data_IF_402905556955
#
_entry.id   IF_402905556955
#
_cell.length_a   1.000
_cell.length_b   1.000
_cell.length_c   1.000
_cell.angle_alpha   90.00
_cell.angle_beta   90.00
_cell.angle_gamma   90.00
#
_symmetry.space_group_name_H-M   'P 1'
#
loop_
_entity.id
_entity.type
_entity.pdbx_description
1 polymer ?
#
# COMPACT_ATOMS: atom_id res chain seq x y z
N UNK A 1 7.01 29.59 4.00
CA UNK A 1 5.87 29.92 4.36
C UNK A 1 5.21 28.64 4.38
N UNK A 2 4.26 28.58 5.62
CA UNK A 2 3.54 27.48 5.41
C UNK A 2 2.19 27.33 4.47
N UNK A 3 2.23 26.45 3.24
CA UNK A 3 1.44 26.24 2.64
C UNK A 3 -0.18 25.52 2.89
N UNK A 4 0.14 24.50 3.85
CA UNK A 4 -0.89 23.91 4.50
C UNK A 4 -0.60 23.43 5.97
N UNK A 5 -1.63 24.39 6.59
CA UNK A 5 -1.37 23.71 8.48
C UNK A 5 -2.39 22.96 8.67
N UNK A 6 -2.47 21.65 9.37
CA UNK A 6 -3.61 21.06 10.49
C UNK A 6 -3.00 21.27 12.00
N UNK A 7 -4.11 21.66 12.45
CA UNK A 7 -3.93 22.19 13.98
C UNK A 7 -5.26 21.53 14.75
N UNK A 8 -4.53 20.88 15.86
CA UNK A 8 -5.56 19.33 16.14
C UNK A 8 -6.81 19.04 15.26
N UNK A 9 -6.83 18.59 14.52
CA UNK A 9 -7.58 18.08 12.93
C UNK A 9 -8.15 16.58 13.39
N UNK A 10 -9.50 16.55 13.49
CA UNK A 10 -10.26 15.55 13.59
C UNK A 10 -11.24 14.84 13.15
N UNK A 11 -11.46 13.87 12.53
CA UNK A 11 -12.74 13.11 11.92
C UNK A 11 -13.07 12.27 12.40
N UNK A 12 -14.73 12.34 12.88
CA UNK A 12 -15.28 11.11 13.86
C UNK A 12 -16.58 10.65 12.30
N UNK A 13 -16.99 9.59 12.36
CA UNK A 13 -17.74 9.06 11.38
C UNK A 13 -18.95 8.43 12.81
N UNK A 14 -20.39 8.40 12.06
CA UNK A 14 -21.02 7.24 13.09
C UNK A 14 -21.25 5.94 11.78
N UNK A 15 -21.04 4.79 11.91
CA UNK A 15 -21.48 3.35 11.63
C UNK A 15 -22.88 3.34 11.59
N UNK A 16 -23.52 2.62 10.69
CA UNK A 16 -24.84 2.34 10.23
C UNK A 16 -25.88 3.55 9.77
N UNK A 17 -26.70 3.39 9.98
CA UNK A 17 -28.02 4.64 9.32
C UNK A 17 -27.65 5.79 8.45
N UNK A 18 -27.50 6.06 6.97
CA UNK A 18 -27.29 7.33 6.54
C UNK A 18 -28.76 8.12 6.41
N UNK A 19 -29.08 8.29 8.06
CA UNK A 19 -30.59 8.77 8.02
C UNK A 19 -30.59 9.98 9.34
N UNK A 20 -31.15 10.53 8.80
CA UNK A 20 -31.85 11.52 10.09
C UNK A 20 -31.41 11.82 11.80
N UNK A 21 -30.64 12.50 11.45
CA UNK A 21 -30.57 12.51 13.24
C UNK A 21 -32.48 13.41 13.53
N UNK A 22 -32.73 13.11 14.71
CA UNK A 22 -33.82 13.35 15.09
C UNK A 22 -33.45 15.16 15.22
N UNK A 23 -33.97 15.76 14.69
CA UNK A 23 -34.31 17.51 15.04
C UNK A 23 -33.86 17.65 16.66
N UNK A 24 -34.40 16.50 17.70
CA UNK A 24 -34.52 17.04 18.98
C UNK A 24 -32.74 16.19 19.63
N UNK A 25 -31.93 15.81 18.70
CA UNK A 25 -30.29 15.20 18.90
C UNK A 25 -29.75 16.38 18.48
N UNK A 26 -29.74 17.21 17.06
CA UNK A 26 -29.77 18.39 16.69
C UNK A 26 -29.57 19.48 17.60
N UNK A 27 -30.48 19.94 18.29
CA UNK A 27 -31.07 20.94 19.10
C UNK A 27 -30.79 20.83 20.46
N UNK A 28 -30.39 19.21 20.91
CA UNK A 28 -29.91 19.12 22.21
C UNK A 28 -28.27 19.53 22.28
N UNK A 29 -27.57 19.25 21.28
CA UNK A 29 -26.33 19.70 20.60
C UNK A 29 -25.94 20.82 20.62
N UNK A 30 -26.75 21.49 20.07
CA UNK A 30 -26.37 23.03 19.89
C UNK A 30 -26.98 23.64 21.59
N UNK A 31 -27.72 22.95 22.05
CA UNK A 31 -28.25 23.71 23.45
C UNK A 31 -27.08 23.56 24.09
N UNK A 32 -26.23 22.00 24.34
CA UNK A 32 -25.06 21.77 25.13
C UNK A 32 -23.75 22.44 25.00
N UNK A 33 -23.44 23.11 23.86
CA UNK A 33 -22.28 23.38 22.67
C UNK A 33 -22.40 25.16 23.04
N UNK A 34 -23.12 25.51 22.61
CA UNK A 34 -23.68 27.26 21.92
C UNK A 34 -24.10 27.62 23.45
N UNK A 35 -25.14 27.26 24.02
CA UNK A 35 -25.61 27.35 25.26
C UNK A 35 -25.20 27.30 26.61
N UNK A 36 -24.73 26.52 26.88
CA UNK A 36 -23.98 25.64 28.26
C UNK A 36 -22.54 25.91 28.08
N UNK A 37 -21.94 26.07 27.09
CA UNK A 37 -20.69 26.30 26.82
C UNK A 37 -19.88 25.04 26.88
N UNK A 38 -20.11 23.67 27.24
CA UNK A 38 -19.99 22.25 27.16
C UNK A 38 -19.32 21.23 26.44
N UNK A 39 -18.35 20.67 26.43
CA UNK A 39 -18.20 20.08 25.45
C UNK A 39 -19.14 18.99 24.54
N UNK A 40 -18.90 19.08 23.51
CA UNK A 40 -20.35 17.97 22.73
C UNK A 40 -19.89 16.41 22.89
N UNK A 41 -21.34 15.97 24.18
CA UNK A 41 -21.31 14.91 24.72
C UNK A 41 -21.21 13.46 23.77
N UNK A 42 -21.12 13.73 22.28
CA UNK A 42 -20.92 12.87 21.51
C UNK A 42 -19.55 12.59 21.13
N UNK A 43 -18.69 13.77 21.72
CA UNK A 43 -16.85 13.54 21.54
C UNK A 43 -16.31 12.46 22.07
N UNK A 44 -17.00 12.61 23.05
CA UNK A 44 -16.20 11.18 24.25
C UNK A 44 -16.52 9.99 23.89
N UNK A 45 -17.25 9.36 22.78
CA UNK A 45 -17.85 8.04 22.47
C UNK A 45 -17.43 8.22 21.26
N UNK A 46 -16.19 7.45 21.07
CA UNK A 46 -15.66 6.88 19.37
C UNK A 46 -14.23 6.17 20.00
N UNK A 47 -14.40 5.40 19.37
CA UNK A 47 -13.31 4.00 19.24
C UNK A 47 -12.58 3.94 18.08
N UNK A 48 -10.98 3.93 18.44
CA UNK A 48 -10.05 4.31 17.52
C UNK A 48 -10.28 2.92 15.96
N UNK A 49 -10.05 3.62 14.85
CA UNK A 49 -10.47 2.83 13.87
C UNK A 49 -9.60 1.10 13.59
N UNK A 50 -9.70 0.81 14.24
CA UNK A 50 -9.48 -0.76 14.55
C UNK A 50 -10.15 -1.89 13.14
N UNK A 51 -9.66 -2.68 12.65
CA UNK A 51 -10.48 -3.24 11.89
C UNK A 51 -10.98 -4.99 12.48
N UNK A 52 -9.60 -4.68 13.15
CA UNK A 52 -9.74 -6.26 13.53
C UNK A 52 -10.51 -6.45 14.57
N UNK A 53 -11.19 -5.52 15.73
CA UNK A 53 -11.83 -5.64 17.19
C UNK A 53 -13.19 -5.62 16.28
N UNK A 54 -14.22 -6.12 17.01
CA UNK A 54 -15.87 -5.48 17.01
C UNK A 54 -15.77 -4.78 18.07
N UNK A 55 -15.95 -3.61 17.73
CA UNK A 55 -16.14 -2.47 18.84
C UNK A 55 -17.66 -2.64 18.94
N UNK A 56 -17.88 -1.42 19.81
CA UNK A 56 -19.13 -1.28 20.66
C UNK A 56 -19.93 0.01 20.42
N UNK A 57 -19.26 0.37 19.73
CA UNK A 57 -19.35 2.02 19.55
C UNK A 57 -19.81 2.11 18.33
N UNK A 58 -21.03 3.07 17.78
CA UNK A 58 -21.47 3.47 16.66
C UNK A 58 -20.88 4.56 16.10
N UNK A 59 -19.70 5.29 16.85
CA UNK A 59 -19.14 5.84 16.09
C UNK A 59 -17.53 5.41 15.87
N UNK A 60 -16.68 5.87 15.00
CA UNK A 60 -15.41 5.70 15.10
C UNK A 60 -14.34 7.06 14.54
N UNK A 61 -13.40 7.27 15.26
CA UNK A 61 -12.60 8.22 14.52
C UNK A 61 -11.82 8.17 13.42
N UNK A 62 -12.27 8.24 12.50
CA UNK A 62 -10.91 8.15 11.28
C UNK A 62 -10.06 8.49 11.29
N UNK A 63 -9.70 10.27 12.06
CA UNK A 63 -8.73 10.70 12.09
C UNK A 63 -8.81 11.49 13.14
N UNK A 64 -7.29 11.07 14.44
CA UNK A 64 -7.88 12.29 15.47
C UNK A 64 -6.30 13.23 16.10
N UNK A 65 -6.68 14.47 16.53
CA UNK A 65 -5.74 15.17 16.90
C UNK A 65 -4.62 15.16 15.78
N UNK A 66 -4.70 15.03 14.58
CA UNK A 66 -3.55 15.49 13.83
C UNK A 66 -3.32 16.97 13.41
N UNK A 67 -1.92 16.96 13.81
CA UNK A 67 -1.17 18.28 13.55
C UNK A 67 0.15 18.59 12.76
N UNK A 68 0.01 18.87 11.98
CA UNK A 68 1.44 19.13 11.08
C UNK A 68 1.04 20.45 10.04
N UNK A 69 2.26 20.73 9.62
CA UNK A 69 2.67 21.90 8.50
C UNK A 69 3.35 21.40 7.09
N UNK A 70 2.90 21.73 6.39
CA UNK A 70 3.71 21.73 4.84
C UNK A 70 4.60 23.13 4.48
N UNK A 71 5.53 23.14 4.44
CA UNK A 71 5.91 24.55 3.86
C UNK A 71 5.62 24.75 1.96
N UNK A 72 5.75 25.78 1.66
CA UNK A 72 5.43 26.37 -0.09
C UNK A 72 6.80 25.53 -0.68
N UNK A 73 6.73 24.77 -1.16
CA UNK A 73 7.44 23.58 -2.16
C UNK A 73 7.72 22.54 -1.89
N UNK A 74 7.41 22.00 -0.56
CA UNK A 74 7.48 21.22 0.25
C UNK A 74 6.87 19.65 -0.86
N UNK A 75 7.53 18.74 -0.33
CA UNK A 75 6.78 17.43 -1.24
C UNK A 75 7.01 16.54 0.11
N UNK A 76 5.56 16.42 0.75
CA UNK A 76 5.44 15.35 1.99
C UNK A 76 4.32 14.24 1.53
N UNK A 77 4.71 12.91 1.66
CA UNK A 77 4.52 11.51 1.84
C UNK A 77 3.63 11.20 2.87
N UNK A 78 2.50 11.01 2.49
CA UNK A 78 1.16 10.25 3.74
C UNK A 78 1.94 8.81 3.63
N UNK A 79 2.15 8.43 4.82
CA UNK A 79 2.24 6.26 4.85
C UNK A 79 1.31 5.87 5.53
N UNK A 80 0.77 4.37 5.40
CA UNK A 80 0.18 4.16 6.14
C UNK A 80 -0.69 2.87 6.08
N UNK A 81 -0.82 1.69 6.62
CA UNK A 81 -1.94 0.34 6.32
C UNK A 81 -3.58 1.32 5.81
N UNK A 82 -3.87 0.49 4.96
CA UNK A 82 -5.28 0.14 4.95
C UNK A 82 -6.28 0.83 5.81
N UNK A 83 -6.87 1.51 6.04
CA UNK A 83 -7.63 1.97 6.57
C UNK A 83 -6.67 3.17 7.70
N UNK A 84 -5.67 3.41 7.78
CA UNK A 84 -5.45 4.51 8.72
C UNK A 84 -5.95 6.04 8.84
N UNK A 85 -6.41 6.22 7.63
CA UNK A 85 -7.26 7.28 7.82
C UNK A 85 -6.67 8.64 6.88
N UNK A 86 -5.76 7.96 5.68
CA UNK A 86 -5.02 8.47 4.78
C UNK A 86 -6.50 9.46 3.75
N UNK A 87 -6.94 8.55 3.42
CA UNK A 87 -8.12 9.24 2.04
C UNK A 87 -9.06 9.97 3.12
N UNK A 88 -9.30 10.01 4.49
CA UNK A 88 -9.92 11.28 5.25
C UNK A 88 -9.49 11.95 4.99
N UNK A 89 -8.05 12.01 5.50
CA UNK A 89 -7.11 13.33 5.73
C UNK A 89 -7.06 13.86 3.72
N UNK A 90 -6.72 13.41 3.04
CA UNK A 90 -6.82 13.88 1.89
C UNK A 90 -8.50 14.37 1.64
N UNK A 91 -9.43 13.77 1.89
CA UNK A 91 -10.71 14.13 1.77
C UNK A 91 -10.86 15.83 2.34
N UNK A 92 -10.57 15.48 3.76
CA UNK A 92 -10.50 16.97 4.69
C UNK A 92 -9.88 18.18 3.81
N UNK A 93 -8.64 17.52 3.12
CA UNK A 93 -7.51 18.97 2.66
C UNK A 93 -8.31 19.14 1.12
N UNK A 94 -9.06 18.29 0.84
CA UNK A 94 -9.85 19.03 -0.79
C UNK A 94 -11.10 19.86 -0.39
N UNK A 95 -11.54 19.52 0.57
CA UNK A 95 -12.79 20.38 1.18
C UNK A 95 -13.46 19.30 0.67
N UNK A 96 -13.90 18.33 0.26
CA UNK A 96 -14.89 17.16 0.35
C UNK A 96 -15.99 17.33 1.44
N UNK A 97 -15.06 16.84 2.65
CA UNK A 97 -16.12 16.93 3.87
C UNK A 97 -15.39 18.06 5.00
N UNK A 98 -16.13 18.43 5.71
CA UNK A 98 -15.31 19.21 6.81
C UNK A 98 -14.94 18.45 8.33
N UNK A 99 -13.72 18.85 8.82
CA UNK A 99 -13.64 18.42 10.01
C UNK A 99 -14.74 18.59 11.31
N UNK A 100 -14.37 17.53 12.21
CA UNK A 100 -15.03 17.27 12.86
C UNK A 100 -14.65 18.32 14.03
N UNK A 101 -13.05 18.02 14.46
CA UNK A 101 -12.21 19.07 15.74
C UNK A 101 -11.37 19.61 14.85
N UNK A 102 -10.89 20.49 15.33
CA UNK A 102 -9.74 21.50 15.07
C UNK A 102 -9.70 22.16 13.58
N UNK A 103 -8.87 22.96 13.11
CA UNK A 103 -9.17 23.65 11.49
C UNK A 103 -7.76 23.22 10.80
N UNK A 104 -8.11 23.29 9.52
CA UNK A 104 -7.05 23.13 8.40
C UNK A 104 -6.80 24.59 7.52
N UNK A 105 -5.66 25.01 7.58
CA UNK A 105 -5.64 26.05 6.85
C UNK A 105 -4.60 26.22 5.60
N UNK A 106 -5.20 26.75 4.82
CA UNK A 106 -4.28 26.64 3.29
C UNK A 106 -4.05 27.71 2.42
N UNK A 107 -3.14 27.77 2.03
CA UNK A 107 -2.59 28.82 1.18
C UNK A 107 -2.42 28.57 -0.70
N UNK A 108 -3.21 29.35 -1.44
CA UNK A 108 -3.65 28.73 -2.70
C UNK A 108 -4.56 27.69 -2.98
N UNK A 109 -4.28 27.58 -4.52
CA UNK A 109 -5.29 26.54 -5.02
C UNK A 109 -5.18 25.55 -4.80
N UNK A 110 -6.16 24.57 -4.42
CA UNK A 110 -5.93 23.10 -4.01
C UNK A 110 -6.23 22.45 -5.31
N UNK A 111 -5.09 21.52 -5.50
CA UNK A 111 -6.14 20.20 -7.26
C UNK A 111 -5.66 19.12 -6.66
N UNK A 112 -6.61 18.27 -6.66
CA UNK A 112 -6.70 16.73 -6.00
C UNK A 112 -6.68 15.83 -6.73
N UNK A 113 -5.76 15.06 -7.34
CA UNK A 113 -6.19 14.16 -8.48
C UNK A 113 -6.68 12.81 -7.30
N UNK A 114 -7.93 13.10 -6.67
CA UNK A 114 -8.58 11.41 -6.12
C UNK A 114 -9.42 11.41 -6.90
N UNK A 115 -10.17 12.02 -8.01
CA UNK A 115 -11.58 11.92 -8.77
C UNK A 115 -10.76 12.18 -10.15
N UNK A 116 -9.56 11.57 -10.50
CA UNK A 116 -9.21 11.92 -11.95
C UNK A 116 -9.81 11.16 -12.52
N UNK A 117 -10.87 11.34 -13.78
CA UNK A 117 -12.01 10.62 -14.45
C UNK A 117 -13.09 10.63 -14.63
N UNK A 118 -13.27 11.02 -12.79
CA UNK A 118 -14.59 11.42 -12.42
C UNK A 118 -15.39 12.60 -13.54
N UNK A 119 -16.36 12.68 -13.54
CA UNK A 119 -17.06 14.16 -14.12
C UNK A 119 -17.46 13.87 -15.59
N UNK A 120 -16.33 12.98 -16.64
CA UNK A 120 -16.63 12.83 -17.96
C UNK A 120 -17.88 12.59 -18.35
N UNK A 121 -18.45 13.35 -19.30
CA UNK A 121 -19.61 13.38 -19.78
C UNK A 121 -19.48 12.46 -20.95
N UNK A 122 -20.08 11.14 -21.08
CA UNK A 122 -20.47 10.11 -21.86
C UNK A 122 -20.57 10.51 -23.10
N UNK A 123 -21.43 11.24 -23.55
CA UNK A 123 -21.75 11.92 -24.98
C UNK A 123 -20.87 12.94 -25.55
N UNK A 124 -20.10 13.65 -24.54
CA UNK A 124 -18.99 14.59 -25.02
C UNK A 124 -17.78 14.56 -25.76
N UNK A 125 -17.50 14.47 -26.91
CA UNK A 125 -15.67 14.44 -27.25
C UNK A 125 -15.01 14.46 -25.96
N UNK A 126 -13.70 13.62 -26.54
CA UNK A 126 -12.59 13.87 -25.25
C UNK A 126 -12.54 15.01 -25.36
N UNK A 127 -12.23 16.37 -26.64
CA UNK A 127 -11.85 17.73 -26.60
C UNK A 127 -13.23 18.47 -25.78
N UNK A 128 -14.23 18.22 -25.44
CA UNK A 128 -15.17 18.59 -24.68
C UNK A 128 -14.89 18.48 -23.04
N UNK A 129 -14.70 17.07 -23.42
CA UNK A 129 -14.29 16.66 -21.87
C UNK A 129 -13.01 17.16 -21.37
N UNK A 130 -12.39 17.71 -21.78
CA UNK A 130 -10.90 18.10 -21.62
C UNK A 130 -11.38 19.94 -20.96
N UNK A 131 -11.95 20.61 -21.87
CA UNK A 131 -12.50 21.72 -21.62
C UNK A 131 -13.37 21.69 -20.20
N UNK A 132 -14.22 20.81 -20.28
CA UNK A 132 -15.37 20.84 -19.40
C UNK A 132 -14.16 20.77 -17.71
N UNK A 133 -14.03 19.17 -17.63
CA UNK A 133 -13.30 19.05 -16.61
C UNK A 133 -11.54 19.59 -16.27
N UNK A 134 -10.97 20.61 -17.37
CA UNK A 134 -10.38 21.62 -16.89
C UNK A 134 -10.79 22.64 -15.98
N UNK A 135 -11.73 22.56 -16.69
CA UNK A 135 -12.71 23.96 -15.62
C UNK A 135 -13.14 23.57 -14.26
N UNK A 136 -13.59 22.78 -14.16
CA UNK A 136 -14.13 21.35 -12.72
C UNK A 136 -12.97 21.69 -11.91
N UNK A 137 -11.67 21.07 -12.14
CA UNK A 137 -10.56 21.94 -11.77
C UNK A 137 -10.28 23.36 -11.38
N UNK A 138 -10.10 24.12 -12.01
CA UNK A 138 -9.99 25.45 -12.02
C UNK A 138 -9.31 26.06 -13.11
N UNK A 139 -8.59 25.44 -14.31
CA UNK A 139 -8.24 25.87 -15.26
C UNK A 139 -9.01 26.97 -16.01
N UNK A 140 -9.08 28.03 -16.47
CA UNK A 140 -9.68 29.06 -17.05
C UNK A 140 -9.92 28.67 -18.50
N UNK A 141 -10.32 28.63 -19.34
CA UNK A 141 -10.70 28.26 -21.03
C UNK A 141 -9.43 28.89 -21.48
N UNK A 142 -8.63 29.55 -21.49
CA UNK A 142 -7.56 30.51 -22.07
C UNK A 142 -6.06 29.24 -21.91
N UNK A 143 -6.09 28.73 -20.57
CA UNK A 143 -4.87 27.74 -19.89
C UNK A 143 -5.39 26.26 -20.57
N UNK A 144 -6.37 25.79 -20.28
CA UNK A 144 -6.83 24.42 -21.30
C UNK A 144 -6.76 25.11 -22.80
N UNK A 145 -7.11 25.71 -23.37
CA UNK A 145 -6.56 25.89 -25.03
C UNK A 145 -4.93 25.50 -25.09
N UNK A 146 -4.38 26.29 -24.42
CA UNK A 146 -2.83 26.79 -24.80
C UNK A 146 -2.19 25.37 -24.34
N UNK A 147 -2.45 24.57 -23.58
CA UNK A 147 -2.33 22.95 -22.94
C UNK A 147 -2.58 21.98 -23.79
N UNK A 148 -3.87 22.28 -24.69
CA UNK A 148 -4.59 21.05 -25.11
C UNK A 148 -3.85 20.08 -25.83
N UNK A 149 -2.64 20.55 -26.93
CA UNK A 149 -2.07 19.68 -27.77
C UNK A 149 -1.32 18.83 -27.08
N UNK A 150 -0.45 19.41 -26.06
CA UNK A 150 0.00 18.77 -24.93
C UNK A 150 -0.44 17.40 -24.09
N UNK A 151 -1.67 18.07 -23.43
CA UNK A 151 -2.67 17.37 -23.10
C UNK A 151 -3.35 16.09 -23.55
N UNK A 152 -3.34 16.52 -25.10
CA UNK A 152 -3.83 14.95 -26.15
C UNK A 152 -2.69 14.38 -26.26
N UNK A 153 -1.91 14.62 -26.58
CA UNK A 153 -0.37 14.00 -26.61
C UNK A 153 0.04 13.47 -25.71
N UNK A 154 -0.14 13.59 -24.35
CA UNK A 154 0.56 12.95 -23.05
C UNK A 154 -0.39 11.63 -23.21
N UNK A 155 -1.68 12.25 -23.19
CA UNK A 155 -2.69 11.09 -23.16
C UNK A 155 -2.63 10.19 -24.04
N UNK A 156 -2.21 10.06 -25.56
CA UNK A 156 -2.18 9.64 -26.61
C UNK A 156 -3.69 9.21 -27.07
N UNK A 157 -4.38 10.57 -27.27
CA UNK A 157 -5.89 9.89 -27.73
C UNK A 157 -5.85 11.28 -29.12
N UNK A 158 -5.10 11.55 -29.67
CA UNK A 158 -5.37 12.61 -30.56
C UNK A 158 -6.01 12.05 -31.99
N UNK A 159 -6.16 10.72 -32.25
CA UNK A 159 -7.28 9.87 -33.27
C UNK A 159 -8.47 10.42 -32.67
N UNK A 160 -8.71 10.07 -31.59
CA UNK A 160 -9.75 10.37 -30.98
C UNK A 160 -10.60 11.48 -30.02
N UNK A 161 -10.09 12.57 -30.53
CA UNK A 161 -10.26 13.53 -29.43
C UNK A 161 -11.24 14.13 -30.03
N UNK A 162 -11.92 14.30 -31.43
CA UNK A 162 -13.09 14.59 -31.51
C UNK A 162 -14.58 13.52 -31.43
N UNK A 163 -13.86 12.33 -31.21
CA UNK A 163 -14.91 10.82 -30.41
C UNK A 163 -15.39 11.15 -29.25
N UNK A 164 -16.81 10.88 -29.08
CA UNK A 164 -17.62 10.82 -27.97
C UNK A 164 -16.68 9.69 -26.90
N UNK A 165 -17.12 10.10 -25.92
CA UNK A 165 -15.80 9.17 -24.64
C UNK A 165 -16.86 7.78 -24.68
N UNK A 166 -18.15 7.44 -24.91
CA UNK A 166 -18.36 6.68 -24.82
C UNK A 166 -17.98 5.50 -25.78
N UNK A 167 -17.08 5.85 -26.85
CA UNK A 167 -16.66 5.10 -27.61
C UNK A 167 -14.88 4.64 -27.29
N UNK A 168 -14.21 5.00 -25.94
CA UNK A 168 -12.96 5.17 -25.69
C UNK A 168 -13.07 3.53 -24.74
N UNK A 169 -11.92 3.04 -24.92
CA UNK A 169 -11.67 2.22 -23.63
C UNK A 169 -11.53 2.87 -22.34
N UNK A 170 -11.88 2.15 -20.97
CA UNK A 170 -11.62 2.34 -19.96
C UNK A 170 -10.13 2.88 -19.24
N UNK A 171 -9.40 2.51 -20.37
CA UNK A 171 -7.69 2.80 -19.97
C UNK A 171 -7.62 4.20 -21.02
N UNK A 172 -8.15 4.69 -21.81
CA UNK A 172 -8.35 5.80 -22.17
C UNK A 172 -9.22 6.84 -21.96
N UNK A 173 -9.68 6.67 -21.37
CA UNK A 173 -10.92 7.88 -20.21
C UNK A 173 -10.04 7.97 -19.07
N UNK A 174 -9.09 6.60 -18.80
CA UNK A 174 -8.23 7.20 -17.48
C UNK A 174 -7.05 7.83 -17.51
N UNK A 175 -6.65 7.24 -18.95
CA UNK A 175 -5.31 8.35 -19.66
C UNK A 175 -5.84 10.32 -19.58
N UNK A 176 -6.43 9.90 -20.22
CA UNK A 176 -7.24 11.83 -20.66
C UNK A 176 -7.34 12.24 -19.51
N UNK A 177 -8.78 11.89 -18.24
CA UNK A 177 -8.16 12.42 -16.70
C UNK A 177 -7.14 12.45 -16.29
N UNK A 178 -6.44 11.80 -16.32
CA UNK A 178 -4.82 11.97 -15.62
C UNK A 178 -4.27 13.14 -16.69
N UNK A 179 -4.03 13.20 -17.44
CA UNK A 179 -3.67 14.15 -18.70
C UNK A 179 -3.86 15.23 -17.90
N UNK A 180 -5.59 15.57 -18.31
CA UNK A 180 -5.90 17.10 -17.78
C UNK A 180 -5.30 17.41 -16.35
N UNK A 181 -5.41 16.60 -15.31
CA UNK A 181 -5.13 16.70 -13.92
C UNK A 181 -3.43 17.16 -14.17
N UNK A 182 -2.38 16.13 -14.75
CA UNK A 182 -1.21 16.59 -14.63
C UNK A 182 -0.75 17.81 -15.30
N UNK A 183 -1.80 18.21 -16.13
CA UNK A 183 -1.30 19.69 -16.71
C UNK A 183 -1.67 20.63 -16.08
N UNK A 184 -2.50 20.72 -14.96
CA UNK A 184 -3.05 21.91 -13.76
C UNK A 184 -1.57 22.30 -13.28
N UNK A 185 -1.98 23.62 -12.99
CA UNK A 185 -1.17 24.54 -12.02
C UNK A 185 -1.05 24.76 -10.46
N UNK A 186 -2.21 23.80 -10.09
CA UNK A 186 -2.25 24.82 -8.60
C UNK A 186 -0.84 24.91 -7.71
N UNK A 187 -1.28 25.99 -6.99
CA UNK A 187 -0.56 25.58 -5.87
C UNK A 187 0.33 24.62 -4.51
N UNK A 188 -0.75 23.93 -4.21
CA UNK A 188 -0.85 22.89 -3.46
C UNK A 188 -1.74 21.63 -4.56
N UNK A 189 -0.91 20.65 -5.00
CA UNK A 189 -1.02 19.17 -5.69
C UNK A 189 -1.03 18.07 -4.65
N UNK A 190 -2.59 17.73 -4.64
CA UNK A 190 -2.71 16.42 -3.75
C UNK A 190 -2.82 14.91 -4.34
N UNK A 191 -2.24 14.35 -4.32
CA UNK A 191 -1.85 12.61 -4.92
C UNK A 191 -2.50 11.72 -4.59
N UNK A 192 -3.51 10.51 -5.06
CA UNK A 192 -3.52 9.71 -4.24
C UNK A 192 -2.89 8.44 -5.14
N UNK A 193 -2.96 7.29 -4.50
CA UNK A 193 -2.63 6.20 -5.38
C UNK A 193 -3.20 5.79 -6.80
N UNK A 194 -4.04 6.89 -7.27
CA UNK A 194 -4.10 7.13 -8.61
C UNK A 194 -2.69 6.67 -10.10
N UNK A 195 -1.58 7.39 -9.16
CA UNK A 195 -0.54 6.34 -10.20
C UNK A 195 -0.36 5.31 -10.84
N UNK A 196 -0.95 4.24 -10.64
CA UNK A 196 -1.13 2.90 -10.70
C UNK A 196 -2.18 2.34 -11.75
N UNK A 197 -2.57 3.86 -12.59
CA UNK A 197 -3.42 3.74 -13.62
C UNK A 197 -2.54 3.91 -15.04
N UNK A 198 -3.20 2.94 -15.95
CA UNK A 198 -3.12 2.49 -17.08
C UNK A 198 -1.98 1.75 -17.46
N UNK A 199 -1.10 1.22 -18.41
CA UNK A 199 -0.15 0.55 -18.83
C UNK A 199 0.92 0.79 -18.48
N UNK A 200 2.46 0.19 -18.07
CA UNK A 200 3.42 0.23 -17.39
C UNK A 200 4.08 1.72 -18.09
N UNK A 201 4.13 2.06 -19.80
CA UNK A 201 4.31 2.87 -20.00
C UNK A 201 4.14 4.60 -19.55
N UNK A 202 2.75 4.44 -19.72
CA UNK A 202 1.94 5.62 -19.16
C UNK A 202 2.31 5.97 -17.54
N UNK A 203 2.50 4.78 -16.72
CA UNK A 203 2.70 4.87 -15.59
C UNK A 203 4.12 5.83 -15.42
N UNK A 204 5.03 4.77 -16.19
CA UNK A 204 6.10 5.62 -16.16
C UNK A 204 6.51 7.04 -16.65
N UNK A 205 5.83 7.46 -17.80
CA UNK A 205 5.55 8.88 -18.52
C UNK A 205 4.62 9.79 -16.85
N UNK A 206 3.67 9.26 -16.10
CA UNK A 206 3.10 9.90 -15.49
C UNK A 206 4.00 10.44 -14.16
N UNK A 207 4.74 9.06 -13.61
CA UNK A 207 5.77 9.15 -12.77
C UNK A 207 6.84 10.48 -13.19
N UNK A 208 7.17 10.36 -14.39
CA UNK A 208 8.19 11.38 -14.71
C UNK A 208 7.69 12.81 -14.63
N UNK A 209 6.47 13.50 -15.22
CA UNK A 209 5.70 14.44 -15.30
C UNK A 209 5.73 15.01 -13.67
N UNK A 210 4.93 13.61 -12.46
CA UNK A 210 5.07 14.66 -11.68
C UNK A 210 6.41 14.69 -10.76
N UNK A 211 7.48 14.04 -10.93
CA UNK A 211 8.98 14.52 -10.65
C UNK A 211 9.03 16.02 -11.53
N UNK A 212 9.13 16.24 -12.52
CA UNK A 212 9.15 17.75 -13.32
C UNK A 212 8.25 18.46 -12.26
N UNK A 213 6.49 18.52 -12.13
CA UNK A 213 5.92 19.09 -11.43
C UNK A 213 6.76 19.22 -9.99
N UNK A 214 7.18 18.26 -9.30
CA UNK A 214 7.94 18.18 -7.55
C UNK A 214 8.75 19.07 -7.51
N UNK A 215 10.37 18.58 -8.46
CA UNK A 215 11.26 19.15 -8.48
C UNK A 215 11.64 20.68 -9.33
N UNK A 216 10.69 21.01 -10.40
CA UNK A 216 11.01 22.07 -11.77
C UNK A 216 10.07 23.34 -11.14
N UNK A 217 8.83 23.32 -10.01
CA UNK A 217 8.20 24.50 -10.09
C UNK A 217 7.57 25.03 -8.96
N UNK A 218 8.30 24.79 -7.72
CA UNK A 218 8.62 25.24 -6.32
C UNK A 218 6.80 24.21 -5.81
N UNK A 219 6.42 23.79 -6.54
CA UNK A 219 4.80 23.28 -5.64
C UNK A 219 4.78 22.40 -5.02
N UNK A 220 3.51 22.89 -3.58
CA UNK A 220 3.14 21.97 -2.83
C UNK A 220 2.79 20.69 -2.98
N UNK A 221 3.48 19.93 -2.57
CA UNK A 221 2.48 17.93 -3.15
C UNK A 221 2.77 17.05 -1.78
N UNK A 222 1.33 17.38 -1.94
CA UNK A 222 0.98 15.66 -0.84
C UNK A 222 0.62 14.38 -1.16
N UNK A 223 1.59 13.76 -1.27
CA UNK A 223 1.73 12.06 -2.45
C UNK A 223 1.22 10.99 -1.44
N UNK A 224 -0.03 10.45 -1.53
CA UNK A 224 -0.26 9.36 -0.65
C UNK A 224 -0.13 8.07 -1.74
N UNK A 225 0.83 7.03 -1.04
CA UNK A 225 0.57 5.84 -2.04
C UNK A 225 1.28 4.63 -0.83
N UNK A 226 0.58 3.92 -1.37
CA UNK A 226 1.29 2.12 -0.91
C UNK A 226 2.57 1.85 -1.76
N UNK A 227 3.06 2.59 -2.66
CA UNK A 227 4.52 2.01 -3.37
C UNK A 227 5.74 2.69 -2.85
N UNK A 228 6.14 1.79 -1.89
CA UNK A 228 7.09 3.18 -0.96
C UNK A 228 8.63 3.54 -1.67
N UNK A 229 8.62 2.50 -3.10
CA UNK A 229 9.93 3.09 -4.12
C UNK A 229 9.30 4.45 -4.48
N UNK A 230 8.28 4.34 -4.97
CA UNK A 230 7.54 5.94 -6.38
C UNK A 230 7.52 6.83 -4.22
N UNK A 231 7.40 6.98 -2.98
CA UNK A 231 7.20 7.74 -1.71
C UNK A 231 8.94 7.88 -1.84
N UNK A 232 10.00 7.24 -2.09
CA UNK A 232 11.16 7.52 -1.63
C UNK A 232 12.11 8.69 -2.85
N UNK A 233 11.30 8.09 -4.20
CA UNK A 233 11.95 8.66 -5.04
C UNK A 233 10.91 10.25 -5.14
N UNK A 234 10.06 10.47 -4.55
CA UNK A 234 9.37 11.45 -5.03
C UNK A 234 9.59 12.41 -3.83
N UNK A 235 9.22 11.99 -2.53
CA UNK A 235 9.07 13.12 -1.40
C UNK A 235 10.65 13.22 -0.49
N UNK A 236 10.60 14.47 0.06
CA UNK A 236 11.87 14.86 0.80
C UNK A 236 11.70 13.68 1.99
N UNK A 237 10.30 14.23 2.96
CA UNK A 237 9.23 14.14 4.46
C UNK A 237 8.32 13.24 4.57
N UNK A 238 8.29 12.75 5.31
CA UNK A 238 6.93 11.53 5.30
C UNK A 238 6.11 11.24 6.13
N UNK A 239 5.10 11.63 6.42
CA UNK A 239 4.31 11.46 7.43
C UNK A 239 3.59 9.67 7.90
N UNK A 240 3.50 9.50 8.83
CA UNK A 240 3.02 7.85 9.07
C UNK A 240 2.05 7.96 9.80
N UNK A 241 0.77 7.43 9.69
CA UNK A 241 -0.66 7.59 9.91
C UNK A 241 -0.55 6.32 10.49
N UNK A 242 -1.45 5.74 11.69
CA UNK A 242 -1.68 4.94 12.32
C UNK A 242 -3.34 4.63 13.06
N UNK A 243 -4.01 4.10 12.74
CA UNK A 243 -5.19 4.13 13.59
C UNK A 243 -5.67 5.46 13.75
N UNK A 244 -5.84 6.18 12.93
CA UNK A 244 -6.02 7.76 12.83
C UNK A 244 -5.36 8.81 12.87
N UNK A 245 -4.32 8.17 14.17
CA UNK A 245 -2.93 9.59 14.69
C UNK A 245 -1.94 9.38 13.81
N UNK A 246 -1.33 10.41 14.04
CA UNK A 246 0.07 10.96 13.52
C UNK A 246 1.07 9.88 14.08
N UNK A 247 1.83 9.09 13.90
CA UNK A 247 2.68 8.44 14.74
C UNK A 247 4.24 8.68 13.79
N UNK A 248 4.72 8.98 13.38
CA UNK A 248 5.89 9.50 12.86
C UNK A 248 6.01 10.59 11.98
N UNK A 249 6.91 11.70 11.92
CA UNK A 249 7.10 12.74 10.97
C UNK A 249 8.66 12.79 10.58
N UNK A 250 8.65 13.08 9.81
CA UNK A 250 10.33 12.96 9.61
C UNK A 250 10.97 12.91 8.22
N UNK A 251 12.26 12.98 8.17
CA UNK A 251 12.54 12.43 6.72
C UNK A 251 11.97 11.39 5.78
N UNK A 252 11.90 11.22 4.68
CA UNK A 252 11.28 10.43 3.74
C UNK A 252 12.03 9.09 4.45
N UNK A 253 13.01 8.39 4.34
CA UNK A 253 13.79 7.38 4.37
C UNK A 253 13.80 6.91 5.70
N UNK A 254 13.52 7.50 6.96
CA UNK A 254 13.70 7.11 8.10
C UNK A 254 12.04 7.20 8.52
N UNK A 255 10.65 7.98 8.09
CA UNK A 255 9.43 7.52 7.79
C UNK A 255 9.15 6.36 7.26
N UNK A 256 9.62 5.55 6.02
CA UNK A 256 9.71 4.24 5.22
C UNK A 256 9.98 3.63 6.11
N UNK A 257 10.97 3.60 6.84
CA UNK A 257 11.69 2.29 7.91
C UNK A 257 10.57 2.49 8.97
N UNK A 258 10.61 3.52 9.81
CA UNK A 258 9.55 3.54 10.88
C UNK A 258 8.23 2.95 10.38
N UNK A 259 7.63 3.02 9.23
CA UNK A 259 6.45 2.58 8.70
C UNK A 259 6.61 1.08 8.58
N UNK A 260 7.73 0.52 7.50
CA UNK A 260 8.37 -0.81 7.44
C UNK A 260 8.43 -1.78 8.92
N UNK A 261 8.84 -1.42 10.05
CA UNK A 261 9.13 -1.83 11.44
C UNK A 261 7.90 -1.59 12.20
N UNK A 262 6.34 -0.82 11.97
CA UNK A 262 5.23 -1.02 12.70
C UNK A 262 4.61 -2.48 11.42
N UNK A 263 4.83 -2.39 10.30
CA UNK A 263 4.62 -3.58 9.46
C UNK A 263 5.09 -5.08 10.18
N UNK A 264 6.31 -4.96 10.82
CA UNK A 264 7.32 -5.82 10.92
C UNK A 264 6.99 -5.72 12.30
N UNK A 265 6.72 -5.58 13.52
CA UNK A 265 5.73 -5.55 14.77
C UNK A 265 4.50 -6.39 15.20
N UNK A 266 3.57 -5.94 14.33
CA UNK A 266 2.07 -6.78 14.04
C UNK A 266 2.66 -8.35 12.86
N UNK A 267 3.79 -8.32 12.25
CA UNK A 267 3.88 -9.90 12.19
C UNK A 267 4.92 -10.66 12.87
N UNK A 268 5.51 -10.23 14.14
CA UNK A 268 6.23 -11.08 14.58
C UNK A 268 6.07 -12.49 14.19
N UNK A 269 6.79 -13.45 14.39
CA UNK A 269 6.76 -15.25 13.56
C UNK A 269 5.14 -15.29 14.37
N UNK A 270 4.63 -15.62 13.37
CA UNK A 270 2.96 -16.27 13.62
C UNK A 270 2.99 -17.35 14.78
N UNK A 271 2.90 -17.14 15.90
CA UNK A 271 3.12 -18.11 16.89
C UNK A 271 2.19 -19.47 17.01
N UNK A 272 2.50 -20.26 16.20
CA UNK A 272 1.73 -21.75 15.42
C UNK A 272 0.88 -22.05 16.52
N UNK A 273 0.97 -22.20 17.86
CA UNK A 273 0.88 -22.50 19.17
C UNK A 273 -0.65 -21.98 19.77
N UNK A 274 -0.23 -20.44 19.22
CA UNK A 274 -1.43 -19.58 19.46
C UNK A 274 -2.34 -19.26 18.62
N UNK A 275 -2.29 -20.05 17.60
CA UNK A 275 -3.50 -19.93 16.50
C UNK A 275 -4.68 -20.75 16.96
N UNK A 276 -5.93 -20.00 16.38
CA UNK A 276 -7.27 -20.82 16.66
C UNK A 276 -7.16 -21.92 15.51
N UNK A 277 -7.03 -22.50 15.48
CA UNK A 277 -7.00 -24.39 14.74
C UNK A 277 -8.24 -24.86 14.73
N UNK A 278 -9.36 -24.67 15.80
CA UNK A 278 -10.40 -25.71 16.26
C UNK A 278 -11.63 -26.05 14.62
N UNK A 279 -11.40 -24.77 14.29
CA UNK A 279 -12.09 -24.85 12.78
C UNK A 279 -11.53 -25.79 11.70
N UNK A 280 -10.34 -25.97 11.57
CA UNK A 280 -9.47 -26.39 10.95
C UNK A 280 -9.89 -27.95 10.16
N UNK A 281 -9.90 -28.34 9.56
CA UNK A 281 -9.80 -29.68 8.70
C UNK A 281 -8.50 -30.11 8.53
N UNK A 282 -7.58 -29.08 8.63
CA UNK A 282 -6.06 -29.71 8.32
C UNK A 282 -5.43 -28.21 8.74
N UNK A 283 -4.14 -28.02 9.19
CA UNK A 283 -3.16 -27.22 9.62
C UNK A 283 -1.78 -27.68 9.68
N UNK A 284 -0.90 -26.51 9.87
CA UNK A 284 0.46 -26.35 9.79
C UNK A 284 0.61 -26.14 11.44
N UNK A 285 1.42 -27.60 12.39
CA UNK A 285 1.26 -27.35 13.60
C UNK A 285 2.91 -26.58 14.00
N UNK A 286 4.05 -27.09 12.76
CA UNK A 286 5.05 -26.42 13.37
C UNK A 286 5.78 -26.37 12.14
N UNK A 287 6.69 -25.59 11.96
CA UNK A 287 7.88 -25.18 10.58
C UNK A 287 8.96 -24.51 11.12
N UNK A 288 9.82 -25.20 10.52
CA UNK A 288 11.58 -24.90 10.64
C UNK A 288 12.24 -24.98 9.23
N UNK A 289 13.34 -24.64 9.21
CA UNK A 289 14.47 -24.96 8.84
C UNK A 289 15.61 -25.50 9.41
N UNK A 290 15.63 -26.73 8.88
CA UNK A 290 16.79 -27.10 9.10
C UNK A 290 18.16 -27.89 8.20
N UNK A 291 19.32 -28.12 9.20
CA UNK A 291 20.77 -28.60 8.85
C UNK A 291 20.44 -29.62 7.72
N UNK A 292 21.67 -30.29 7.79
CA UNK A 292 21.85 -31.97 6.93
C UNK A 292 21.36 -33.02 7.75
N UNK A 293 21.76 -32.75 9.09
CA UNK A 293 21.47 -33.27 10.48
C UNK A 293 19.89 -33.58 11.02
N UNK A 294 19.35 -32.47 10.64
CA UNK A 294 17.73 -32.46 11.52
C UNK A 294 18.09 -30.78 12.65
N UNK A 295 19.04 -30.29 12.26
CA UNK A 295 19.28 -29.26 13.60
C UNK A 295 18.09 -28.12 13.20
N UNK A 296 17.53 -27.30 13.95
CA UNK A 296 17.00 -26.31 13.83
C UNK A 296 17.93 -24.64 13.49
N UNK A 297 17.56 -23.97 12.11
CA UNK A 297 18.47 -23.20 11.72
C UNK A 297 18.08 -22.00 11.77
N UNK A 298 18.71 -20.43 12.08
CA UNK A 298 18.02 -19.23 13.03
C UNK A 298 18.68 -18.15 11.63
N UNK A 299 19.36 -18.81 10.83
CA UNK A 299 20.04 -18.10 9.98
C UNK A 299 20.07 -19.04 8.32
N UNK A 300 20.39 -18.93 7.00
CA UNK A 300 20.52 -19.41 6.15
C UNK A 300 21.54 -19.12 5.23
N UNK A 301 22.28 -20.03 4.59
CA UNK A 301 23.32 -19.93 3.68
C UNK A 301 23.00 -19.87 2.57
N UNK A 302 23.38 -18.51 1.66
CA UNK A 302 22.59 -18.98 0.12
C UNK A 302 23.93 -20.02 -1.12
N UNK A 303 24.90 -19.86 0.05
CA UNK A 303 25.47 -21.31 -0.78
C UNK A 303 25.61 -22.53 -0.38
N UNK A 304 24.40 -23.09 0.24
CA UNK A 304 23.47 -24.16 0.65
C UNK A 304 22.48 -24.41 0.15
N UNK A 305 21.92 -25.59 -0.26
CA UNK A 305 20.31 -25.98 -0.57
C UNK A 305 19.69 -25.25 0.73
N UNK A 306 18.46 -25.11 0.75
CA UNK A 306 16.84 -25.23 1.35
C UNK A 306 16.86 -26.24 1.86
N UNK A 307 16.34 -26.23 3.01
CA UNK A 307 15.57 -27.40 3.58
C UNK A 307 14.85 -26.64 4.67
N UNK A 308 13.74 -27.37 4.92
CA UNK A 308 12.83 -26.68 5.32
C UNK A 308 11.68 -28.43 6.06
N UNK A 309 11.29 -28.65 7.43
CA UNK A 309 10.73 -29.00 7.92
C UNK A 309 8.94 -29.10 8.73
N UNK A 310 8.28 -29.70 8.00
CA UNK A 310 6.45 -29.34 8.49
C UNK A 310 6.06 -30.46 8.96
N UNK A 311 5.25 -29.54 9.99
CA UNK A 311 4.24 -31.17 10.56
C UNK A 311 2.83 -30.72 10.56
N UNK A 312 2.31 -31.67 10.08
CA UNK A 312 1.26 -31.34 9.50
C UNK A 312 -0.09 -32.10 10.66
N UNK A 313 -1.27 -31.26 11.21
CA UNK A 313 -2.00 -32.14 11.82
C UNK A 313 -3.33 -31.82 10.74
N UNK A 314 -4.13 -33.08 11.09
CA UNK A 314 -5.79 -33.16 10.31
C UNK A 314 -6.37 -34.02 10.92
N UNK A 315 -7.94 -33.79 10.84
CA UNK A 315 -9.03 -34.58 11.84
C UNK A 315 -9.49 -35.81 10.67
N UNK A 316 -9.25 -35.20 9.54
CA UNK A 316 -9.87 -36.27 8.59
C UNK A 316 -8.41 -36.65 7.58
N UNK A 317 -8.42 -38.09 6.82
CA UNK A 317 -7.83 -38.33 5.76
C UNK A 317 -7.63 -37.50 4.94
N UNK A 318 -7.00 -36.77 3.77
CA UNK A 318 -6.98 -36.03 2.92
C UNK A 318 -5.23 -35.78 2.20
N UNK A 319 -5.87 -35.69 1.08
CA UNK A 319 -4.80 -35.58 -0.31
C UNK A 319 -4.73 -34.20 -0.15
N UNK A 320 -3.18 -33.86 0.35
CA UNK A 320 -2.90 -32.11 0.43
C UNK A 320 -1.87 -31.84 -0.36
N UNK A 321 -1.21 -30.78 -0.85
CA UNK A 321 -0.56 -30.03 -1.24
C UNK A 321 -0.01 -28.77 -0.42
N UNK A 322 1.96 -28.45 -0.02
CA UNK A 322 2.18 -27.73 0.65
C UNK A 322 3.00 -26.77 -0.33
N UNK A 323 3.00 -25.31 0.11
CA UNK A 323 3.38 -24.22 -0.87
C UNK A 323 4.34 -22.98 0.28
N UNK A 324 5.33 -23.06 0.29
CA UNK A 324 6.76 -22.10 0.69
C UNK A 324 6.48 -20.73 -0.19
N UNK A 325 6.62 -19.87 0.55
CA UNK A 325 6.75 -18.29 -0.56
C UNK A 325 7.93 -17.45 0.41
N UNK A 326 9.16 -17.17 -0.27
CA UNK A 326 9.89 -16.61 0.71
C UNK A 326 9.52 -14.88 0.10
N UNK A 327 9.59 -13.92 0.65
CA UNK A 327 9.42 -12.58 0.04
C UNK A 327 10.74 -11.83 0.94
N UNK A 328 11.06 -11.16 -0.13
CA UNK A 328 12.07 -9.87 0.44
C UNK A 328 11.28 -8.87 1.73
N UNK A 329 12.07 -7.86 2.50
CA UNK A 329 11.24 -6.74 3.66
C UNK A 329 10.52 -5.97 2.48
N UNK A 330 10.23 -5.41 1.38
CA UNK A 330 9.43 -4.58 0.25
C UNK A 330 8.05 -5.94 -0.50
N UNK A 331 7.87 -6.99 0.42
CA UNK A 331 6.94 -7.95 0.04
C UNK A 331 6.76 -8.00 -1.39
N UNK A 332 8.05 -8.19 -2.27
CA UNK A 332 8.38 -9.01 -3.42
C UNK A 332 8.56 -10.47 -3.16
N UNK A 333 7.97 -11.23 -4.13
CA UNK A 333 8.23 -12.77 -4.48
C UNK A 333 9.52 -13.07 -4.52
N UNK A 334 10.72 -13.70 -4.02
CA UNK A 334 12.02 -14.17 -4.50
C UNK A 334 11.93 -15.14 -4.88
N UNK A 335 11.33 -16.04 -3.95
CA UNK A 335 11.16 -17.94 -4.26
C UNK A 335 9.96 -18.56 -3.68
N UNK A 336 9.49 -19.35 -5.07
CA UNK A 336 8.12 -20.51 -4.32
C UNK A 336 8.42 -21.28 -4.90
N UNK A 337 8.00 -22.54 -3.88
CA UNK A 337 7.84 -23.77 -3.85
C UNK A 337 6.90 -24.21 -3.21
N UNK A 338 5.91 -25.27 -4.51
CA UNK A 338 4.91 -26.29 -4.46
C UNK A 338 5.19 -27.39 -4.48
N UNK A 339 4.61 -28.18 -3.58
CA UNK A 339 4.85 -29.73 -3.85
C UNK A 339 4.08 -30.40 -5.29
N UNK A 340 3.36 -29.48 -6.00
CA UNK A 340 2.58 -29.85 -6.69
C UNK A 340 3.53 -30.01 -8.16
N UNK A 341 4.98 -29.31 -8.15
CA UNK A 341 5.06 -28.99 -9.13
C UNK A 341 6.30 -30.29 -9.40
N UNK A 342 6.45 -30.62 -8.20
CA UNK A 342 7.82 -31.94 -8.12
C UNK A 342 7.34 -33.00 -7.75
N UNK A 343 6.28 -33.17 -6.48
CA UNK A 343 6.21 -34.25 -5.59
C UNK A 343 4.69 -34.38 -5.31
N UNK A 344 3.49 -33.70 -6.37
CA UNK A 344 2.65 -33.85 -6.06
C UNK A 344 1.73 -33.52 -4.94
N UNK A 345 0.76 -34.72 -4.63
CA UNK A 345 -0.20 -34.71 -3.50
C UNK A 345 0.52 -35.62 -2.26
N UNK A 346 0.53 -34.73 -1.08
CA UNK A 346 0.81 -36.12 0.39
C UNK A 346 -0.75 -36.67 0.79
N UNK A 347 -0.70 -37.67 0.91
CA UNK A 347 -2.09 -38.62 2.01
C UNK A 347 -1.55 -38.36 3.23
N UNK A 348 -2.25 -37.19 3.79
CA UNK A 348 -2.22 -37.33 5.70
C UNK A 348 -3.43 -38.22 6.14
N UNK A 349 -2.85 -38.51 6.95
CA UNK A 349 -3.95 -39.94 7.67
C UNK A 349 -4.72 -38.99 9.63
N UNK A 350 -5.63 -39.13 9.49
CA UNK A 350 -6.27 -38.57 10.38
C UNK A 350 -5.99 -38.85 11.89
N UNK A 351 -6.00 -37.80 12.85
CA UNK A 351 -4.90 -37.90 14.06
C UNK A 351 -4.35 -38.08 14.09
N UNK A 352 -3.36 -37.98 13.29
CA UNK A 352 -1.59 -38.97 13.35
C UNK A 352 -0.98 -37.13 12.86
N UNK A 353 0.02 -37.03 13.21
CA UNK A 353 1.07 -35.97 13.14
C UNK A 353 1.90 -36.33 11.92
N UNK A 354 1.69 -35.65 10.70
CA UNK A 354 2.84 -35.77 9.15
C UNK A 354 3.69 -35.00 9.13
N UNK A 355 5.16 -35.52 9.23
CA UNK A 355 6.61 -34.40 8.96
C UNK A 355 6.93 -34.76 7.53
N UNK A 356 6.90 -33.46 6.90
CA UNK A 356 7.40 -33.80 6.07
C UNK A 356 8.83 -32.56 5.44
N UNK A 357 9.55 -32.90 4.48
CA UNK A 357 10.84 -31.99 4.60
C UNK A 357 10.77 -31.92 2.63
N UNK A 358 10.74 -30.32 2.59
CA UNK A 358 11.17 -29.74 1.58
C UNK A 358 12.90 -29.46 1.47
N UNK A 359 13.36 -29.92 0.05
CA UNK A 359 14.84 -29.46 -0.06
C UNK A 359 14.84 -28.65 -0.93
N UNK A 360 15.82 -27.86 -1.69
CA UNK A 360 15.97 -27.41 -2.97
C UNK A 360 17.20 -28.44 -3.70
N UNK A 361 17.27 -28.40 -4.78
CA UNK A 361 18.31 -29.60 -5.37
C UNK A 361 19.37 -28.56 -5.15
N UNK A 362 19.59 -27.32 -6.18
CA UNK A 362 20.48 -25.85 -6.28
C UNK A 362 20.81 -25.31 -4.72
N UNK A 363 21.48 -24.98 -4.40
CA UNK A 363 21.74 -24.28 -3.65
C UNK A 363 21.00 -22.69 -3.66
N UNK A 364 20.73 -22.21 -2.69
CA UNK A 364 19.64 -20.99 -2.08
C UNK A 364 19.98 -20.03 -3.22
N UNK A 365 20.93 -19.04 -3.43
CA UNK A 365 21.37 -19.14 -4.27
C UNK A 365 20.32 -17.28 -4.46
N UNK A 366 19.96 -16.88 -3.53
CA UNK A 366 19.43 -15.79 -3.63
C UNK A 366 20.03 -14.46 -2.49
N UNK A 367 19.95 -13.64 -3.00
CA UNK A 367 20.63 -12.14 -2.29
C UNK A 367 20.85 -12.41 -0.43
N UNK A 368 22.11 -12.05 -0.34
CA UNK A 368 21.84 -11.81 1.60
C UNK A 368 20.68 -10.75 1.98
N UNK A 369 20.20 -10.95 3.39
CA UNK A 369 19.04 -10.08 3.81
C UNK A 369 17.89 -10.84 4.65
N UNK A 370 17.45 -9.93 4.90
CA UNK A 370 16.02 -10.69 5.61
C UNK A 370 15.01 -10.88 5.44
N UNK A 371 14.24 -11.95 5.17
CA UNK A 371 13.15 -12.55 4.12
C UNK A 371 11.98 -13.53 4.97
N UNK A 372 11.17 -13.06 4.62
CA UNK A 372 9.54 -13.60 5.41
C UNK A 372 8.98 -14.53 4.52
N UNK A 373 8.54 -15.48 5.48
CA UNK A 373 8.19 -16.95 5.05
C UNK A 373 6.85 -16.83 5.12
N UNK A 374 5.82 -17.45 3.91
CA UNK A 374 4.30 -17.31 4.02
C UNK A 374 3.96 -18.97 3.47
N UNK A 375 3.38 -19.94 4.44
CA UNK A 375 2.99 -21.28 4.19
C UNK A 375 1.56 -21.34 3.89
N UNK A 376 0.92 -22.29 2.65
CA UNK A 376 -0.29 -22.51 2.63
C UNK A 376 -0.11 -23.85 2.24
N UNK A 377 -1.21 -24.72 3.06
CA UNK A 377 -1.53 -26.01 2.97
C UNK A 377 -3.02 -26.14 2.00
N UNK A 378 -3.32 -26.43 1.10
CA UNK A 378 -4.40 -26.84 -0.23
C UNK A 378 -4.86 -28.50 -0.51
N UNK A 379 -6.20 -29.06 -0.21
CA UNK A 379 -7.01 -30.10 -1.24
C UNK A 379 -7.36 -29.25 -2.11
N UNK A 380 -6.42 -29.47 -3.23
CA UNK A 380 -6.73 -29.42 -4.82
C UNK A 380 -7.07 -27.58 -4.70
N UNK A 381 -8.24 -27.02 -5.02
CA UNK A 381 -8.51 -25.57 -5.31
C UNK A 381 -7.93 -24.67 -3.94
N UNK A 382 -8.96 -25.78 -2.56
CA UNK A 382 -9.34 -25.22 -1.62
C UNK A 382 -8.16 -25.15 -0.68
N UNK A 383 -8.45 -23.70 0.06
CA UNK A 383 -6.85 -23.90 0.85
C UNK A 383 -7.70 -23.92 2.68
N UNK A 384 -6.77 -24.83 2.72
CA UNK A 384 -6.98 -25.19 4.80
C UNK A 384 -6.58 -24.70 5.38
N UNK A 385 -5.42 -24.18 5.26
CA UNK A 385 -4.25 -23.55 6.16
C UNK A 385 -3.61 -22.31 5.05
N UNK A 386 -3.82 -21.49 5.52
CA UNK A 386 -2.64 -20.07 5.29
C UNK A 386 -2.30 -19.34 6.75
N UNK A 387 -0.61 -19.32 6.74
CA UNK A 387 0.12 -18.66 7.36
C UNK A 387 1.15 -17.41 6.76
N UNK A 388 1.07 -16.55 6.50
CA UNK A 388 1.62 -15.55 6.48
C UNK A 388 2.13 -14.93 7.48
N UNK A 389 3.98 -14.71 7.19
CA UNK A 389 4.69 -14.41 7.81
C UNK A 389 5.36 -15.98 9.40
N UNK A 390 5.15 -16.70 8.80
CA UNK A 390 5.05 -18.07 9.75
C UNK A 390 6.55 -17.89 10.31
N UNK A 391 7.86 -17.44 9.87
CA UNK A 391 8.98 -17.39 10.25
C UNK A 391 9.73 -16.08 9.38
N UNK A 392 10.29 -15.04 10.16
CA UNK A 392 11.49 -14.41 9.35
C UNK A 392 12.65 -15.31 9.44
N UNK A 393 13.33 -14.87 8.28
CA UNK A 393 14.86 -15.23 8.33
C UNK A 393 15.99 -14.76 8.18
N UNK A 394 17.09 -14.76 8.58
CA UNK A 394 18.34 -14.16 7.83
C UNK A 394 18.92 -15.18 6.46
N UNK A 395 19.31 -14.58 5.47
CA UNK A 395 20.52 -15.03 4.78
C UNK A 395 21.73 -14.58 4.69
N UNK A 396 22.83 -15.13 5.22
CA UNK A 396 24.20 -14.58 5.90
C UNK A 396 24.32 -13.99 4.32
N UNK A 397 25.69 -12.95 5.00
CA UNK A 397 26.75 -12.54 3.83
C UNK A 397 27.74 -13.62 3.93
N UNK A 398 28.09 -14.42 2.72
CA UNK A 398 28.97 -15.37 2.17
C UNK A 398 30.11 -14.80 1.11
N UNK A 399 31.17 -15.17 1.24
CA UNK A 399 32.11 -14.76 -0.53
C UNK A 399 31.29 -15.59 -1.20
N UNK A 400 30.60 -15.13 -2.12
CA UNK A 400 30.03 -16.27 -3.81
C UNK A 400 30.57 -16.12 -4.37
N UNK A 401 31.45 -15.48 -4.75
CA UNK A 401 32.23 -15.18 -6.53
C UNK A 401 33.72 -15.79 -5.76
N UNK A 402 34.89 -16.17 -6.40
CA UNK A 402 35.93 -16.66 -6.43
C UNK A 402 36.74 -15.55 -6.22
N UNK A 403 36.41 -14.39 -6.80
CA UNK A 403 36.72 -13.16 -6.92
C UNK A 403 37.21 -12.18 -5.34
N UNK A 404 36.03 -13.28 -4.68
CA UNK A 404 35.76 -12.49 -2.78
C UNK A 404 35.28 -11.18 -3.46
N UNK A 405 34.96 -10.93 -4.31
CA UNK A 405 34.48 -9.36 -4.82
C UNK A 405 33.04 -9.88 -4.10
N UNK A 406 32.44 -8.80 -2.99
CA UNK A 406 31.01 -8.98 -2.58
C UNK A 406 30.73 -7.65 -2.19
N UNK A 407 29.03 -7.00 -3.23
CA UNK A 407 28.98 -5.48 -3.05
C UNK A 407 27.54 -5.52 -2.94
N UNK A 408 27.39 -5.92 -1.76
CA UNK A 408 25.65 -5.89 -1.68
C UNK A 408 24.48 -5.11 -2.20
N UNK A 409 24.83 -3.65 -2.95
CA UNK A 409 24.22 -2.79 -3.24
C UNK A 409 23.71 -3.41 -4.85
N UNK A 410 24.87 -4.00 -5.60
CA UNK A 410 24.86 -4.14 -6.62
C UNK A 410 24.40 -5.90 -6.77
N UNK A 411 24.30 -6.73 -5.98
CA UNK A 411 23.80 -7.91 -6.19
C UNK A 411 21.99 -8.17 -6.54
N UNK A 412 22.24 -9.09 -8.16
CA UNK A 412 20.51 -9.11 -8.27
C UNK A 412 20.00 -10.24 -6.79
N UNK A 413 18.64 -10.27 -7.23
CA UNK A 413 18.12 -11.47 -6.25
C UNK A 413 18.27 -12.39 -6.31
N UNK A 414 18.77 -13.00 -7.31
CA UNK A 414 19.34 -14.30 -7.80
C UNK A 414 20.81 -14.49 -8.28
N UNK A 415 21.37 -15.10 -6.84
CA UNK A 415 23.27 -15.12 -7.83
C UNK A 415 22.81 -16.53 -8.20
N UNK A 416 23.75 -16.94 -9.20
CA UNK A 416 24.16 -17.56 -10.24
C UNK A 416 25.78 -17.72 -10.52
N UNK A 417 26.16 -19.12 -10.33
CA UNK A 417 27.55 -19.23 -10.63
C UNK A 417 27.86 -19.19 -11.99
N UNK A 418 28.59 -18.18 -12.87
CA UNK A 418 28.94 -19.31 -14.34
C UNK A 418 30.15 -18.51 -14.86
N UNK A 419 30.56 -19.00 -16.03
CA UNK A 419 31.92 -18.79 -16.54
C UNK A 419 31.64 -18.01 -17.70
N UNK A 420 33.15 -17.58 -18.20
CA UNK A 420 33.00 -17.17 -19.48
C UNK A 420 34.27 -17.76 -20.29
N UNK A 421 34.24 -18.14 -21.51
CA UNK A 421 35.36 -18.48 -22.20
C UNK A 421 35.39 -17.83 -23.85
N UNK A 422 36.58 -17.64 -24.22
CA UNK A 422 36.71 -17.13 -25.21
C UNK A 422 36.44 -18.06 -26.23
N UNK A 423 36.03 -17.63 -27.15
CA UNK A 423 35.90 -18.63 -28.00
C UNK A 423 36.93 -18.13 -29.18
N UNK A 424 37.70 -18.98 -29.80
CA UNK A 424 39.31 -18.56 -30.62
C UNK A 424 38.59 -18.60 -32.01
#
# INVERSE_FOLDING_TARGET
MNAIEFDQVGKLYRLGQVGTGTLSHDLNRWWQTRILGREDPYLRIGETNDRATKGTSDFVWALRDISFNVAEGEVVGIIGKNGAGKSTLLKLLSCVTAPTTGEIRTRGRIASLLEVGTGFHQEMTGRENIFMNGTIMGMTRAEIASKLDAIVDFAGVERYLDTPVKRYSSGMTVRLGFAVAAFLEPEILVVDEVLAVGDAEFQKKAIGKMQDVSRGEGRTVLFVSHNMAAVRSLCQRGIVLENGGMVFDGEITDSVEYYLSLCRNTEADADLNSRDVSSKRAFVSQFDFVDQDGSILDQLSFNAPLRCRFTIRSQESLSVSLRIVLFDMDNNRVLALDSRDESGFFKITANKPFTIECQTVDNLGIKPGKYKVNISLRQGAELLDYIPGVKQIDVAEEPFFSSGRFDAGYLPTVLKRHSWNVLD
#
